data_IF_353807225485
#
_entry.id   IF_353807225485
#
_cell.length_a   1.000
_cell.length_b   1.000
_cell.length_c   1.000
_cell.angle_alpha   90.00
_cell.angle_beta   90.00
_cell.angle_gamma   90.00
#
_symmetry.space_group_name_H-M   'P 1'
#
loop_
_entity.id
_entity.type
_entity.pdbx_description
1 polymer ?
#
# COMPACT_ATOMS: atom_id res chain seq x y z
N UNK A 1 -8.64 -18.81 -4.86
CA UNK A 1 -7.16 -18.04 -4.66
C UNK A 1 -7.40 -17.07 -6.22
N UNK A 2 -7.68 -15.90 -5.60
CA UNK A 2 -7.74 -15.23 -7.17
C UNK A 2 -6.38 -15.05 -7.54
N UNK A 3 -6.54 -13.79 -8.36
CA UNK A 3 -5.26 -12.68 -9.25
C UNK A 3 -4.55 -12.58 -8.63
N UNK A 4 -4.61 -11.83 -7.38
CA UNK A 4 -3.46 -11.59 -6.52
C UNK A 4 -2.49 -12.19 -5.87
N UNK A 5 -2.47 -13.08 -5.63
CA UNK A 5 -3.09 -14.31 -4.41
C UNK A 5 -1.30 -15.73 -5.40
N UNK A 6 -1.69 -15.20 -7.26
CA UNK A 6 -0.93 -15.96 -7.58
C UNK A 6 0.58 -14.94 -7.95
N UNK A 7 0.63 -13.91 -7.23
CA UNK A 7 1.18 -12.50 -7.97
C UNK A 7 2.54 -13.06 -6.50
N UNK A 8 3.89 -13.07 -6.91
CA UNK A 8 4.86 -13.76 -6.53
C UNK A 8 4.60 -12.65 -4.77
N UNK A 9 4.92 -13.14 -3.62
CA UNK A 9 4.77 -12.86 -2.11
C UNK A 9 3.48 -12.11 -2.03
N UNK A 10 2.40 -11.84 -2.41
CA UNK A 10 0.98 -12.26 -1.94
C UNK A 10 0.55 -13.55 -1.66
N UNK A 11 0.19 -13.84 -0.49
CA UNK A 11 -0.76 -15.22 -0.49
C UNK A 11 -2.07 -14.65 0.00
N UNK A 12 -2.78 -15.74 -0.10
CA UNK A 12 -4.84 -15.55 -0.24
C UNK A 12 -4.55 -14.89 0.93
N UNK A 13 -4.68 -14.99 1.96
CA UNK A 13 -4.53 -13.62 3.30
C UNK A 13 -4.20 -11.93 2.68
N UNK A 14 -3.21 -11.36 1.97
CA UNK A 14 -2.63 -10.41 1.27
C UNK A 14 -3.90 -10.01 0.37
N UNK A 15 -4.21 -11.61 -0.92
CA UNK A 15 -5.21 -10.98 -1.56
C UNK A 15 -7.15 -10.41 -0.99
N UNK A 16 -7.07 -11.41 0.52
CA UNK A 16 -8.14 -10.40 0.59
C UNK A 16 -8.62 -9.29 1.34
N UNK A 17 -6.92 -9.08 1.91
CA UNK A 17 -7.37 -7.81 2.22
C UNK A 17 -7.27 -6.67 1.44
N UNK A 18 -6.33 -7.03 0.32
CA UNK A 18 -6.91 -6.04 -0.97
C UNK A 18 -8.45 -6.07 -1.57
N UNK A 19 -8.88 -7.25 -1.62
CA UNK A 19 -10.27 -7.05 -2.34
C UNK A 19 -11.09 -6.22 -1.27
N UNK A 20 -11.18 -6.10 0.27
CA UNK A 20 -11.50 -5.47 1.13
C UNK A 20 -11.57 -4.09 0.44
N UNK A 21 -10.34 -3.36 0.33
CA UNK A 21 -10.45 -2.57 -0.28
C UNK A 21 -10.61 -1.96 -1.51
N UNK A 22 -10.92 -2.93 -2.29
CA UNK A 22 -11.36 -2.83 -3.72
C UNK A 22 -10.10 -2.77 -4.75
N UNK A 23 -9.40 -3.56 -4.26
CA UNK A 23 -8.40 -3.76 -5.58
C UNK A 23 -8.07 -5.52 -5.44
N UNK A 24 -8.88 -5.78 -6.29
CA UNK A 24 -9.08 -7.36 -7.24
C UNK A 24 -8.28 -8.09 -7.90
N UNK A 25 -7.17 -7.37 -8.74
CA UNK A 25 -6.69 -7.07 -9.99
C UNK A 25 -5.19 -6.53 -9.97
N UNK A 26 -3.92 -7.49 -10.80
CA UNK A 26 -3.05 -6.90 -10.85
C UNK A 26 -3.07 -5.24 -11.39
N UNK A 27 -3.73 -5.16 -12.42
CA UNK A 27 -3.46 -3.66 -13.26
C UNK A 27 -4.51 -2.67 -12.23
N UNK A 28 -5.33 -3.09 -11.29
CA UNK A 28 -5.85 -1.95 -10.02
C UNK A 28 -5.20 -1.63 -8.83
N UNK A 29 -4.06 -2.38 -8.60
CA UNK A 29 -2.82 -2.78 -7.69
C UNK A 29 -1.61 -1.41 -8.73
N UNK A 30 -1.30 -1.87 -9.47
CA UNK A 30 -0.51 -0.80 -10.44
C UNK A 30 -1.03 0.47 -10.37
N UNK A 31 -2.58 0.63 -10.61
CA UNK A 31 -2.84 1.88 -11.19
C UNK A 31 -3.30 2.56 -9.93
N UNK A 32 -3.38 2.02 -8.97
CA UNK A 32 -3.30 3.22 -6.97
C UNK A 32 -1.55 3.09 -6.82
N UNK A 33 -1.04 2.00 -7.13
CA UNK A 33 0.25 1.64 -6.81
C UNK A 33 0.15 1.41 -5.29
N UNK A 34 2.04 0.51 -4.98
CA UNK A 34 1.59 -0.21 -3.48
C UNK A 34 1.78 1.02 -2.30
N UNK A 35 1.97 2.04 -2.55
CA UNK A 35 1.77 2.86 -1.13
C UNK A 35 0.26 3.79 -1.12
N UNK A 36 -0.21 3.89 -1.84
CA UNK A 36 -1.32 4.45 -1.84
C UNK A 36 -2.40 3.30 -1.22
N UNK A 37 -2.15 1.79 -1.84
CA UNK A 37 -2.69 0.67 -1.21
C UNK A 37 -2.60 0.65 0.04
N UNK A 38 -1.60 0.50 0.52
CA UNK A 38 -1.06 -0.08 2.28
C UNK A 38 -1.81 1.66 2.74
N UNK A 39 -1.62 2.64 2.25
CA UNK A 39 -2.49 3.35 3.26
C UNK A 39 -4.09 3.44 3.25
N UNK A 40 -4.76 2.84 2.06
CA UNK A 40 -6.27 2.81 2.29
C UNK A 40 -6.42 1.42 3.39
N UNK A 41 -5.23 0.22 2.68
CA UNK A 41 -5.36 -0.88 4.27
C UNK A 41 -5.68 -0.16 5.45
N UNK A 42 -4.54 0.85 6.18
CA UNK A 42 -3.96 1.18 7.13
C UNK A 42 -5.36 1.82 7.61
N UNK A 43 -5.94 2.57 6.95
CA UNK A 43 -7.87 3.33 7.06
C UNK A 43 -9.08 2.45 7.12
N UNK A 44 -9.00 1.22 6.11
CA UNK A 44 -9.99 0.21 5.62
C UNK A 44 -9.98 -0.96 6.18
N UNK A 45 -8.65 -1.26 7.12
CA UNK A 45 -8.99 -2.60 7.93
C UNK A 45 -8.82 -2.83 9.43
N UNK A 46 -9.53 -3.89 9.82
CA UNK A 46 -9.35 -4.02 11.58
C UNK A 46 -8.00 -4.28 12.18
N UNK A 47 -7.08 -4.46 11.22
CA UNK A 47 -5.74 -4.68 11.56
C UNK A 47 -4.79 -3.59 10.87
N UNK A 48 -3.71 -3.31 11.59
CA UNK A 48 -2.81 -2.15 10.84
C UNK A 48 -1.54 -3.32 9.71
N UNK A 49 -1.95 -2.83 8.94
CA UNK A 49 -0.95 -3.95 7.93
C UNK A 49 0.78 -3.14 8.17
N UNK A 50 1.14 -4.54 7.78
CA UNK A 50 2.34 -4.45 8.09
C UNK A 50 3.57 -3.66 6.98
N UNK A 51 4.63 -3.52 7.18
CA UNK A 51 5.55 -3.00 6.36
C UNK A 51 6.13 -4.09 5.58
N UNK A 52 5.83 -5.45 5.32
CA UNK A 52 6.20 -6.70 5.10
C UNK A 52 5.30 -6.60 4.02
N UNK A 53 3.73 -6.25 4.27
CA UNK A 53 3.08 -6.06 2.89
C UNK A 53 3.11 -5.00 1.70
N UNK A 54 3.62 -3.74 2.40
CA UNK A 54 3.99 -2.84 1.47
C UNK A 54 5.26 -3.61 0.44
N UNK A 55 6.06 -4.22 1.20
CA UNK A 55 7.34 -4.12 0.24
C UNK A 55 6.87 -6.08 -0.65
N UNK A 56 6.02 -6.60 -0.06
CA UNK A 56 5.44 -7.69 -0.90
C UNK A 56 4.50 -6.89 -2.30
N UNK A 57 3.82 -6.15 -1.86
CA UNK A 57 3.06 -5.64 -2.70
C UNK A 57 3.76 -4.75 -3.97
N UNK A 58 5.49 -4.13 -3.40
CA UNK A 58 6.03 -3.64 -4.74
C UNK A 58 6.99 -4.99 -5.47
N UNK A 59 7.04 -6.02 -4.39
CA UNK A 59 7.53 -6.71 -5.30
C UNK A 59 6.94 -7.92 -5.86
N UNK A 60 5.78 -7.87 -6.13
CA UNK A 60 4.62 -8.53 -6.45
C UNK A 60 4.63 -7.75 -7.71
N UNK A 61 4.79 -6.45 -7.91
CA UNK A 61 4.46 -5.27 -9.47
C UNK A 61 5.88 -5.78 -9.83
N UNK A 62 6.93 -5.53 -9.46
CA UNK A 62 8.51 -5.52 -10.03
C UNK A 62 9.05 -6.88 -10.24
N UNK A 63 8.14 -8.07 -9.97
CA UNK A 63 8.57 -9.70 -10.09
C UNK A 63 9.97 -9.93 -8.92
N UNK A 64 10.11 -9.10 -7.93
CA UNK A 64 11.38 -9.44 -6.77
C UNK A 64 10.74 -9.91 -5.87
N UNK A 65 11.51 -10.46 -4.78
CA UNK A 65 11.02 -11.09 -3.77
C UNK A 65 10.94 -9.73 -2.71
N UNK A 66 10.07 -9.91 -1.78
CA UNK A 66 9.84 -8.70 -0.86
C UNK A 66 10.90 -8.32 0.16
N UNK A 67 11.62 -9.65 0.29
CA UNK A 67 13.35 -9.27 1.06
C UNK A 67 14.35 -8.53 0.78
N UNK A 68 14.40 -8.41 -0.89
CA UNK A 68 14.97 -7.69 -2.04
C UNK A 68 14.96 -6.56 -1.80
N UNK A 69 13.17 -5.95 -1.54
CA UNK A 69 12.98 -4.75 -1.74
C UNK A 69 13.33 -3.93 -0.28
N UNK A 70 12.91 -4.95 1.11
CA UNK A 70 13.02 -4.53 1.96
C UNK A 70 14.85 -4.15 2.10
N UNK A 71 15.54 -4.68 2.06
CA UNK A 71 16.90 -4.47 1.71
C UNK A 71 17.42 -3.01 1.00
N UNK A 72 16.87 -3.09 -0.56
CA UNK A 72 17.45 -2.12 -1.44
C UNK A 72 16.31 -0.78 -1.33
N UNK A 73 15.47 -0.80 -0.94
CA UNK A 73 13.99 0.29 -1.56
C UNK A 73 13.47 0.72 -0.33
N UNK A 74 13.62 0.38 0.86
CA UNK A 74 12.92 0.66 2.14
C UNK A 74 12.87 2.01 2.36
N UNK A 75 14.02 1.99 2.94
CA UNK A 75 14.53 3.63 2.65
C UNK A 75 13.58 4.70 1.81
N UNK A 76 13.44 4.50 0.45
CA UNK A 76 12.19 5.18 -0.73
C UNK A 76 11.38 5.08 -0.21
N UNK A 77 10.73 3.80 0.26
CA UNK A 77 9.33 3.69 0.52
C UNK A 77 9.01 4.03 1.55
N UNK A 78 9.37 4.60 2.79
CA UNK A 78 9.46 5.53 4.13
C UNK A 78 9.09 6.57 4.02
N UNK A 79 10.27 7.30 2.80
CA UNK A 79 10.12 8.55 2.81
C UNK A 79 8.74 8.86 2.14
N UNK A 80 8.72 7.76 0.76
CA UNK A 80 7.69 8.70 -0.03
C UNK A 80 5.99 8.62 0.75
N UNK A 81 6.20 7.37 1.91
CA UNK A 81 4.90 7.16 2.98
C UNK A 81 5.15 8.25 3.63
N UNK A 82 5.97 8.99 4.54
CA UNK A 82 5.71 9.90 5.20
C UNK A 82 5.37 11.28 4.11
N UNK A 83 5.85 11.42 3.17
CA UNK A 83 5.46 12.20 2.15
C UNK A 83 4.20 12.75 2.12
N UNK A 84 3.32 11.54 1.56
CA UNK A 84 1.67 11.51 1.70
C UNK A 84 1.05 11.67 2.99
N UNK A 85 1.27 10.90 3.99
CA UNK A 85 1.01 11.28 5.12
C UNK A 85 1.13 12.65 6.16
N UNK A 86 2.48 13.69 5.42
CA UNK A 86 2.53 14.75 5.59
C UNK A 86 1.57 15.96 5.02
N UNK A 87 1.60 15.50 3.46
CA UNK A 87 0.56 16.24 2.36
C UNK A 87 -0.82 15.95 2.68
N UNK A 88 -1.31 14.76 3.65
CA UNK A 88 -2.84 14.69 3.65
C UNK A 88 -3.16 15.48 4.93
N UNK A 89 -1.82 15.86 6.16
CA UNK A 89 -2.19 16.51 6.84
C UNK A 89 -2.09 18.34 7.12
N UNK A 90 -1.37 18.42 5.70
CA UNK A 90 -1.20 19.64 5.34
C UNK A 90 -2.53 20.07 4.73
N UNK A 91 -3.44 19.34 4.03
CA UNK A 91 -4.59 19.17 3.32
C UNK A 91 -6.02 18.96 4.06
N UNK A 92 -5.51 18.60 5.22
CA UNK A 92 -6.45 18.80 6.68
C UNK A 92 -6.66 20.07 7.16
N UNK A 93 -5.74 20.75 7.61
CA UNK A 93 -5.13 22.04 8.26
C UNK A 93 -5.97 22.79 7.41
N UNK A 94 -5.48 22.96 6.06
CA UNK A 94 -6.31 23.97 5.14
C UNK A 94 -7.44 24.04 5.07
N UNK A 95 -8.40 22.88 5.01
CA UNK A 95 -9.37 22.92 4.86
C UNK A 95 -10.36 23.34 5.92
N UNK A 96 -9.90 23.45 7.68
CA UNK A 96 -10.49 24.08 8.69
C UNK A 96 -10.64 25.45 8.48
N UNK A 97 -9.73 26.06 8.01
CA UNK A 97 -9.27 27.55 8.27
C UNK A 97 -10.58 28.18 7.47
N UNK A 98 -11.31 27.92 6.42
CA UNK A 98 -12.51 28.19 5.91
C UNK A 98 -13.65 28.78 6.03
N UNK A 99 -13.88 28.72 7.27
CA UNK A 99 -15.04 29.28 8.14
C UNK A 99 -14.91 30.16 9.01
N UNK A 100 -14.90 31.36 8.92
CA UNK A 100 -15.22 32.13 9.74
C UNK A 100 -16.46 33.47 9.10
#
# INVERSE_FOLDING_TARGET
>A
MGELSKLKGLGPKSERCLNDIGIKTRSELESIGPIRAFLRLRENSSTKPSLNFLYAMVGALEGKHWADIAKSEKRRLLMELEGYLDLEKILEEEGEDIGT
#
